data_IF_105450608814
#
_entry.id   IF_105450608814
#
_cell.length_a   1.000
_cell.length_b   1.000
_cell.length_c   1.000
_cell.angle_alpha   90.00
_cell.angle_beta   90.00
_cell.angle_gamma   90.00
#
_symmetry.space_group_name_H-M   'P 1'
#
loop_
_entity.id
_entity.type
_entity.pdbx_description
1 polymer ?
#
# COMPACT_ATOMS: atom_id res chain seq x y z
N UNK A 1 13.97 27.46 2.32
CA UNK A 1 13.40 26.29 2.80
C UNK A 1 13.57 26.46 4.89
N UNK A 2 12.26 27.12 5.52
CA UNK A 2 12.52 27.16 6.76
C UNK A 2 12.62 25.55 7.55
N UNK A 3 13.45 25.36 8.65
CA UNK A 3 12.80 24.24 9.33
C UNK A 3 11.83 23.63 9.45
N UNK A 4 10.74 24.67 9.77
CA UNK A 4 9.46 24.29 9.99
C UNK A 4 8.48 23.61 8.62
N UNK A 5 9.12 24.49 7.23
CA UNK A 5 8.59 23.72 6.14
C UNK A 5 9.45 22.74 6.05
N UNK A 6 10.31 22.23 6.65
CA UNK A 6 11.01 20.84 6.00
C UNK A 6 10.27 19.62 7.25
N UNK A 7 9.84 20.19 7.96
CA UNK A 7 9.22 19.24 8.97
C UNK A 7 7.95 18.70 8.74
N UNK A 8 6.98 19.98 8.08
CA UNK A 8 5.70 20.17 7.69
C UNK A 8 5.55 18.84 6.42
N UNK A 9 6.58 19.06 5.72
CA UNK A 9 7.02 18.49 3.94
C UNK A 9 7.29 16.71 4.68
N UNK A 10 7.98 16.48 5.66
CA UNK A 10 8.69 15.47 6.43
C UNK A 10 7.25 14.69 7.24
N UNK A 11 6.47 15.56 7.68
CA UNK A 11 5.33 15.10 8.29
C UNK A 11 4.44 14.61 7.53
N UNK A 12 3.96 15.44 6.61
CA UNK A 12 3.13 14.82 5.21
C UNK A 12 3.48 13.65 4.14
N UNK A 13 4.93 12.88 4.40
CA UNK A 13 5.50 11.77 3.74
C UNK A 13 5.05 10.39 4.22
N UNK A 14 5.46 10.85 5.97
CA UNK A 14 4.76 10.10 6.94
C UNK A 14 3.36 9.70 7.02
N UNK A 15 2.53 10.81 6.83
CA UNK A 15 1.10 10.52 6.97
C UNK A 15 0.52 9.43 4.96
N UNK A 16 1.73 9.86 4.78
CA UNK A 16 1.01 9.51 3.00
C UNK A 16 1.95 7.68 3.08
N UNK A 17 3.03 8.01 3.90
CA UNK A 17 3.22 6.37 4.32
C UNK A 17 2.57 5.63 4.64
N UNK A 18 2.34 5.86 6.33
CA UNK A 18 1.15 5.28 6.82
C UNK A 18 0.04 4.97 6.09
N UNK A 19 -0.53 5.70 5.01
CA UNK A 19 -1.86 5.45 4.75
C UNK A 19 -1.70 4.25 3.52
N UNK A 20 -0.42 4.34 2.69
CA UNK A 20 -0.11 3.18 2.20
C UNK A 20 -0.16 2.19 2.93
N UNK A 21 0.35 2.44 3.93
CA UNK A 21 0.70 0.60 4.56
C UNK A 21 -0.84 -0.28 5.25
N UNK A 22 -1.60 0.90 5.44
CA UNK A 22 -3.12 0.63 5.74
C UNK A 22 -4.03 0.08 4.61
N UNK A 23 -3.37 0.87 3.15
CA UNK A 23 -4.13 0.23 2.06
C UNK A 23 -3.87 -0.98 1.47
N UNK A 24 -1.98 -1.25 1.66
CA UNK A 24 -1.56 -2.66 1.37
C UNK A 24 -2.15 -3.68 2.05
N UNK A 25 -2.36 -3.56 3.27
CA UNK A 25 -2.76 -4.63 4.47
C UNK A 25 -4.20 -4.93 4.52
N UNK A 26 -5.28 -3.69 4.42
CA UNK A 26 -6.67 -3.97 3.65
C UNK A 26 -7.06 -4.96 2.40
N UNK A 27 -6.15 -4.53 0.98
CA UNK A 27 -5.91 -5.28 -0.09
C UNK A 27 -5.89 -6.63 -0.37
N UNK A 28 -4.43 -6.58 0.93
CA UNK A 28 -4.25 -8.16 0.94
C UNK A 28 -5.46 -8.56 1.92
N UNK A 29 -6.34 -8.44 3.03
CA UNK A 29 -7.07 -8.93 3.81
C UNK A 29 -8.31 -9.11 2.91
N UNK A 30 -8.51 -8.75 1.85
CA UNK A 30 -9.58 -8.23 0.66
C UNK A 30 -9.26 -9.62 -0.41
N UNK A 31 -7.80 -9.64 -0.92
CA UNK A 31 -7.61 -10.92 -1.41
C UNK A 31 -7.67 -12.54 -0.84
N UNK A 32 -7.47 -11.81 0.51
CA UNK A 32 -7.88 -13.64 1.07
C UNK A 32 -8.62 -13.80 1.30
N UNK A 33 -10.11 -13.04 1.71
CA UNK A 33 -11.43 -12.87 1.49
C UNK A 33 -11.54 -13.74 0.75
N UNK A 34 -11.93 -12.88 -0.46
CA UNK A 34 -11.80 -13.29 -2.04
C UNK A 34 -11.15 -14.98 -2.39
N UNK A 35 -10.25 -15.06 -1.81
CA UNK A 35 -9.72 -16.82 -2.41
C UNK A 35 -10.47 -17.58 -1.40
N UNK A 36 -10.88 -17.06 -0.19
CA UNK A 36 -11.35 -17.94 0.77
C UNK A 36 -13.13 -18.71 0.22
N UNK A 37 -13.69 -17.25 -0.17
CA UNK A 37 -15.45 -17.00 -0.43
C UNK A 37 -15.53 -17.76 -1.95
N UNK A 38 -14.31 -17.84 -2.50
CA UNK A 38 -14.57 -18.13 -4.48
C UNK A 38 -13.57 -20.04 -4.23
N UNK A 39 -13.03 -20.29 -3.02
CA UNK A 39 -12.42 -21.33 -3.16
C UNK A 39 -12.49 -22.46 -4.31
N UNK A 40 -13.21 -22.45 -4.81
CA UNK A 40 -13.50 -23.49 -6.03
C UNK A 40 -13.68 -22.86 -7.25
N UNK A 41 -13.61 -21.25 -7.66
CA UNK A 41 -13.90 -20.50 -9.19
C UNK A 41 -12.80 -20.19 -8.92
N UNK A 42 -12.59 -20.49 -10.81
CA UNK A 42 -11.14 -19.43 -11.61
C UNK A 42 -11.77 -18.19 -11.38
N UNK A 43 -12.93 -17.83 -10.82
CA UNK A 43 -13.75 -15.76 -11.03
C UNK A 43 -12.75 -15.08 -9.67
N UNK A 44 -12.24 -16.20 -9.15
CA UNK A 44 -11.15 -15.92 -7.65
C UNK A 44 -9.74 -15.32 -8.35
N UNK A 45 -9.30 -15.84 -9.28
CA UNK A 45 -7.88 -15.44 -10.17
C UNK A 45 -7.89 -14.02 -10.82
N UNK A 46 -9.43 -13.83 -11.50
CA UNK A 46 -9.84 -12.66 -12.43
C UNK A 46 -10.28 -11.59 -10.98
N UNK A 47 -10.57 -11.92 -10.45
CA UNK A 47 -10.97 -10.84 -9.22
C UNK A 47 -9.66 -10.30 -8.23
N UNK A 48 -9.05 -11.19 -8.09
CA UNK A 48 -7.68 -11.05 -7.08
C UNK A 48 -6.94 -10.24 -7.98
N UNK A 49 -6.79 -10.54 -9.16
CA UNK A 49 -5.90 -9.78 -10.35
C UNK A 49 -5.53 -8.61 -10.05
N UNK A 50 -6.46 -7.93 -10.42
CA UNK A 50 -6.36 -6.28 -10.19
C UNK A 50 -5.97 -5.56 -8.82
N UNK A 51 -6.86 -6.28 -7.33
CA UNK A 51 -6.50 -5.87 -6.65
C UNK A 51 -4.83 -6.21 -6.25
N UNK A 52 -4.10 -7.66 -6.81
CA UNK A 52 -2.74 -7.62 -6.93
C UNK A 52 -1.84 -6.58 -7.37
N UNK A 53 -2.09 -6.26 -8.78
CA UNK A 53 -1.21 -5.02 -9.47
C UNK A 53 -1.42 -3.64 -8.59
N UNK A 54 -2.49 -3.46 -7.79
CA UNK A 54 -2.51 -2.14 -6.94
C UNK A 54 -1.89 -2.34 -6.08
N UNK A 55 -1.76 -3.46 -5.30
CA UNK A 55 -0.55 -3.31 -4.36
C UNK A 55 0.74 -3.89 -4.66
N UNK A 56 0.95 -3.82 -5.75
CA UNK A 56 2.32 -4.08 -6.32
C UNK A 56 2.52 -2.30 -6.48
N UNK A 57 1.87 -1.87 -7.42
CA UNK A 57 2.02 -0.34 -6.84
C UNK A 57 2.14 0.43 -5.66
N UNK A 58 1.59 -0.11 -4.78
CA UNK A 58 1.69 0.49 -3.42
C UNK A 58 2.91 0.33 -2.63
N UNK A 59 3.25 -0.93 -3.24
CA UNK A 59 4.22 -1.71 -2.70
C UNK A 59 5.57 -0.92 -2.72
N UNK A 60 5.84 -0.11 -4.31
CA UNK A 60 6.55 0.59 -5.03
C UNK A 60 6.79 2.32 -4.69
N UNK A 61 5.70 3.07 -4.24
CA UNK A 61 5.03 4.02 -3.85
C UNK A 61 5.90 3.74 -2.54
N UNK A 62 5.48 3.18 -1.33
CA UNK A 62 6.26 2.67 -0.04
C UNK A 62 7.47 2.76 0.20
N UNK A 63 8.01 2.04 -0.61
CA UNK A 63 9.41 1.51 -0.98
C UNK A 63 10.05 3.31 -1.41
N UNK A 64 9.70 4.11 -2.39
CA UNK A 64 9.71 5.33 -2.49
C UNK A 64 9.97 6.50 -1.46
N UNK A 65 9.11 6.13 -0.62
CA UNK A 65 8.86 7.13 0.69
C UNK A 65 9.78 6.80 1.44
N UNK A 66 9.77 5.32 1.86
CA UNK A 66 11.17 4.34 3.51
C UNK A 66 11.63 5.24 2.43
N UNK A 67 12.59 4.96 1.57
CA UNK A 67 13.62 5.50 1.30
C UNK A 67 13.99 7.17 1.45
N UNK A 68 13.15 7.90 0.97
CA UNK A 68 13.16 9.13 1.28
C UNK A 68 13.30 10.08 2.81
N UNK A 69 12.37 8.94 3.58
CA UNK A 69 12.52 9.00 4.81
C UNK A 69 13.37 8.55 5.90
N UNK A 70 14.41 7.47 5.45
CA UNK A 70 15.39 6.83 5.75
C UNK A 70 14.65 5.68 6.95
N UNK A 71 13.55 4.96 6.71
CA UNK A 71 12.85 4.70 7.62
C UNK A 71 13.74 3.22 7.71
N UNK A 72 14.46 2.32 7.95
CA UNK A 72 15.18 1.24 7.97
C UNK A 72 13.99 -0.36 8.03
#
# INVERSE_FOLDING_TARGET
MTEIDSIKSENQKLRQYISLLHAEHELSQRVSEIKQNFSNSPDSERIIKPILDRITKIQSEKLYLQNELNLK
#
